data_IF_799656645805
#
_entry.id   IF_799656645805
#
_cell.length_a   1.000
_cell.length_b   1.000
_cell.length_c   1.000
_cell.angle_alpha   90.00
_cell.angle_beta   90.00
_cell.angle_gamma   90.00
#
_symmetry.space_group_name_H-M   'P 1'
#
loop_
_entity.id
_entity.type
_entity.pdbx_description
1 polymer ?
#
# COMPACT_ATOMS: atom_id res chain seq x y z
N UNK A 1 15.70 9.47 11.93
CA UNK A 1 15.19 8.46 12.91
C UNK A 1 14.30 8.22 12.35
N UNK A 2 14.66 6.34 12.22
CA UNK A 2 14.02 5.37 11.11
C UNK A 2 12.60 5.84 10.53
N UNK A 3 11.67 6.53 10.01
CA UNK A 3 10.55 6.48 9.03
C UNK A 3 9.52 5.29 10.10
N UNK A 4 8.31 5.44 10.35
CA UNK A 4 7.39 4.53 10.94
C UNK A 4 6.17 4.39 9.65
N UNK A 5 6.29 2.79 10.05
CA UNK A 5 4.58 2.40 9.46
C UNK A 5 3.61 1.72 10.78
N UNK A 6 2.49 2.03 10.97
CA UNK A 6 1.54 1.60 11.86
C UNK A 6 0.36 1.17 11.06
N UNK A 7 0.07 -0.17 11.10
CA UNK A 7 -1.14 -1.33 10.36
C UNK A 7 -1.73 -1.76 11.20
N UNK A 8 -3.09 -1.25 10.69
CA UNK A 8 -4.61 -1.68 11.20
C UNK A 8 -5.32 -2.73 10.62
N UNK A 9 -5.44 -3.48 10.76
CA UNK A 9 -6.09 -4.77 9.62
C UNK A 9 -7.44 -4.93 10.54
N UNK A 10 -8.65 -4.13 9.78
CA UNK A 10 -9.95 -4.59 9.55
C UNK A 10 -10.88 -6.14 9.20
N UNK A 11 -11.20 -6.60 9.48
CA UNK A 11 -11.96 -7.46 9.06
C UNK A 11 -13.79 -7.43 9.10
N UNK A 12 -14.32 -6.91 8.10
CA UNK A 12 -15.75 -6.84 8.00
C UNK A 12 -16.74 -8.09 7.16
N UNK A 13 -16.43 -9.01 8.00
CA UNK A 13 -17.46 -10.13 7.07
C UNK A 13 -15.97 -10.70 5.62
N UNK A 14 -16.78 -10.51 4.54
CA UNK A 14 -15.98 -10.57 3.46
C UNK A 14 -15.39 -9.70 2.49
N UNK A 15 -15.05 -8.62 3.41
CA UNK A 15 -14.50 -7.62 3.44
C UNK A 15 -13.65 -6.95 4.58
N UNK A 16 -11.69 -7.42 3.89
CA UNK A 16 -11.02 -6.04 4.63
C UNK A 16 -10.60 -5.47 4.57
N UNK A 17 -9.64 -4.79 5.18
CA UNK A 17 -9.39 -3.04 5.11
C UNK A 17 -7.83 -3.15 6.25
N UNK A 18 -6.90 -3.18 5.42
CA UNK A 18 -5.38 -3.18 6.04
C UNK A 18 -5.34 -1.48 5.95
N UNK A 19 -5.10 -0.70 7.07
CA UNK A 19 -4.67 0.34 6.99
C UNK A 19 -3.45 0.55 7.43
N UNK A 20 -2.67 1.05 6.75
CA UNK A 20 -0.69 2.03 6.81
C UNK A 20 -1.06 2.78 7.21
N UNK A 21 -0.54 3.72 8.18
CA UNK A 21 -0.05 5.03 8.57
C UNK A 21 1.65 4.99 7.98
N UNK A 22 1.98 6.05 7.95
CA UNK A 22 3.15 5.91 7.15
C UNK A 22 3.94 7.11 7.43
N UNK A 23 5.03 7.67 8.21
CA UNK A 23 5.72 8.30 8.36
C UNK A 23 6.88 8.43 7.43
N UNK A 24 7.90 9.41 6.78
CA UNK A 24 8.86 9.03 6.26
C UNK A 24 10.08 9.28 7.43
N UNK A 25 11.18 9.12 6.98
CA UNK A 25 12.57 9.56 8.02
C UNK A 25 12.92 10.88 8.11
N UNK A 26 12.77 11.55 9.39
CA UNK A 26 13.00 13.27 9.65
C UNK A 26 14.38 13.84 9.14
N UNK A 27 15.25 12.53 8.57
CA UNK A 27 16.57 12.95 7.91
C UNK A 27 16.49 12.50 6.85
N UNK A 28 15.97 11.99 5.84
CA UNK A 28 16.10 11.63 4.83
C UNK A 28 14.93 11.14 3.43
N UNK A 29 13.76 11.30 4.12
CA UNK A 29 12.18 10.80 4.01
C UNK A 29 11.90 9.50 3.36
N UNK A 30 12.83 8.89 3.66
CA UNK A 30 12.66 6.86 3.42
C UNK A 30 11.49 6.94 4.00
N UNK A 31 10.64 5.68 3.54
CA UNK A 31 9.71 5.20 4.33
C UNK A 31 10.28 3.42 4.83
N UNK A 32 10.42 2.67 5.58
CA UNK A 32 10.78 1.42 5.88
C UNK A 32 9.84 0.70 5.00
N UNK A 33 10.31 -0.36 4.15
CA UNK A 33 9.88 -1.60 4.32
C UNK A 33 8.65 -2.35 4.92
N UNK A 34 7.63 -2.94 5.08
CA UNK A 34 6.77 -3.44 6.18
C UNK A 34 5.94 -4.47 5.70
N UNK A 35 6.83 -5.47 5.88
CA UNK A 35 5.67 -6.61 6.22
C UNK A 35 4.26 -6.21 6.75
N UNK A 36 3.03 -6.69 5.64
CA UNK A 36 1.81 -6.47 5.97
C UNK A 36 1.42 -8.02 7.25
N UNK A 37 0.43 -7.50 7.89
CA UNK A 37 -0.04 -9.01 8.44
C UNK A 37 -1.14 -9.84 7.82
N UNK A 38 -0.73 -11.33 7.58
CA UNK A 38 -0.89 -12.40 6.97
C UNK A 38 -2.98 -11.66 7.00
N UNK A 39 -3.28 -12.27 4.83
CA UNK A 39 -4.65 -12.33 4.84
C UNK A 39 -4.69 -13.09 3.69
N UNK A 40 -5.85 -13.49 3.65
CA UNK A 40 -6.13 -14.43 1.99
C UNK A 40 -7.22 -14.14 1.59
N UNK A 41 -7.20 -13.78 0.37
CA UNK A 41 -8.24 -13.55 -0.48
C UNK A 41 -8.00 -12.43 -1.76
N UNK A 42 -8.58 -11.59 -2.18
CA UNK A 42 -8.19 -10.72 -3.54
C UNK A 42 -8.50 -9.86 -2.68
N UNK A 43 -7.27 -8.81 -3.47
CA UNK A 43 -6.99 -7.59 -3.33
C UNK A 43 -8.14 -6.99 -4.60
N UNK A 44 -8.86 -6.10 -3.53
CA UNK A 44 -9.77 -4.99 -5.18
C UNK A 44 -9.32 -4.05 -4.46
N UNK A 45 -8.45 -2.97 -4.08
CA UNK A 45 -8.36 -1.67 -4.16
C UNK A 45 -7.07 -1.18 -2.92
N UNK A 46 -6.37 -0.33 -3.98
CA UNK A 46 -5.49 0.67 -3.31
C UNK A 46 -5.87 1.89 -3.17
N UNK A 47 -6.38 2.67 -1.89
CA UNK A 47 -6.44 3.76 -1.80
C UNK A 47 -5.24 4.52 -0.90
N UNK A 48 -5.33 5.66 -1.03
CA UNK A 48 -4.11 6.54 -0.62
C UNK A 48 -4.35 7.86 -0.26
N UNK A 49 -4.03 8.58 1.06
CA UNK A 49 -4.54 10.32 1.13
C UNK A 49 -3.52 10.59 1.85
N UNK A 50 -2.50 11.39 0.97
CA UNK A 50 -1.17 12.21 1.58
C UNK A 50 -1.80 13.30 2.39
N UNK A 51 -1.13 12.74 3.68
CA UNK A 51 -1.55 14.07 4.69
C UNK A 51 -0.85 15.46 4.35
N UNK A 52 -1.06 15.96 5.79
CA UNK A 52 -0.91 17.60 5.78
C UNK A 52 0.55 17.90 5.41
N UNK A 53 1.63 17.05 5.43
CA UNK A 53 3.04 16.81 4.88
C UNK A 53 3.24 15.95 3.69
N UNK A 54 3.21 16.29 3.06
CA UNK A 54 2.58 14.88 1.68
C UNK A 54 4.01 14.26 1.25
N UNK A 55 4.09 13.27 0.69
CA UNK A 55 5.33 12.92 -0.13
C UNK A 55 6.21 13.82 -1.39
N UNK A 56 6.82 13.31 -1.67
CA UNK A 56 6.89 14.12 -3.49
C UNK A 56 5.73 13.39 -4.29
N UNK A 57 5.82 14.41 -5.15
CA UNK A 57 4.93 14.06 -6.32
C UNK A 57 5.47 12.94 -7.22
N UNK A 58 4.06 11.93 -7.67
CA UNK A 58 4.91 11.00 -8.66
C UNK A 58 5.87 9.78 -7.85
N UNK A 59 5.24 9.68 -6.31
CA UNK A 59 6.08 8.37 -5.37
C UNK A 59 5.35 6.97 -6.03
N UNK A 60 5.86 5.95 -5.18
CA UNK A 60 5.33 5.00 -5.89
C UNK A 60 5.21 4.07 -4.68
N UNK A 61 3.93 3.14 -4.86
CA UNK A 61 3.73 1.93 -3.62
C UNK A 61 3.52 1.12 -4.57
N UNK A 62 4.46 0.30 -4.03
CA UNK A 62 4.65 -1.51 -4.43
C UNK A 62 4.24 -2.28 -3.22
N UNK A 63 3.36 -3.63 -3.13
CA UNK A 63 2.98 -4.73 -2.30
C UNK A 63 3.99 -5.96 -2.83
N UNK A 64 5.24 -5.88 -2.89
CA UNK A 64 6.04 -6.98 -2.87
C UNK A 64 5.75 -8.47 -2.34
N UNK A 65 5.75 -9.91 -3.09
CA UNK A 65 5.69 -10.95 -2.51
C UNK A 65 7.00 -11.45 -2.37
N UNK A 66 6.77 -12.77 -1.84
CA UNK A 66 8.11 -13.58 -1.54
C UNK A 66 8.91 -13.92 -2.97
N UNK A 67 7.88 -13.90 -3.74
CA UNK A 67 8.83 -13.95 -5.41
C UNK A 67 9.46 -13.07 -6.52
N UNK A 68 9.24 -11.85 -5.85
CA UNK A 68 9.60 -10.43 -5.55
C UNK A 68 8.66 -9.86 -6.64
N UNK A 69 7.38 -10.48 -6.96
CA UNK A 69 6.23 -9.72 -7.81
C UNK A 69 5.10 -8.54 -7.27
N UNK A 70 4.85 -7.79 -7.87
CA UNK A 70 4.04 -6.35 -7.18
C UNK A 70 2.88 -7.01 -7.63
N UNK A 71 1.83 -7.26 -6.54
CA UNK A 71 1.10 -8.00 -6.27
C UNK A 71 -0.15 -6.45 -6.60
N UNK A 72 0.49 -5.16 -6.56
CA UNK A 72 -0.46 -4.50 -7.12
C UNK A 72 -0.67 -3.85 -8.47
N UNK A 73 0.47 -5.07 -8.90
CA UNK A 73 0.28 -5.02 -10.79
C UNK A 73 0.45 -3.20 -10.79
N UNK A 74 1.42 -2.59 -10.33
CA UNK A 74 1.85 -1.54 -10.64
C UNK A 74 0.52 -0.23 -10.52
N UNK A 75 -0.44 -0.24 -9.85
CA UNK A 75 -1.46 0.23 -9.41
C UNK A 75 -1.21 1.04 -8.88
N UNK A 76 0.18 1.47 -8.10
CA UNK A 76 0.60 1.83 -7.14
C UNK A 76 1.11 2.60 -7.64
N UNK A 77 1.79 2.64 -8.67
CA UNK A 77 2.72 3.85 -9.61
C UNK A 77 2.05 5.57 -9.55
N UNK A 78 3.17 6.32 -9.41
CA UNK A 78 2.32 8.31 -9.32
C UNK A 78 1.16 7.98 -8.24
N UNK A 79 1.24 8.14 -7.51
CA UNK A 79 0.48 8.78 -6.23
C UNK A 79 0.30 10.13 -6.56
N UNK A 80 -0.55 10.82 -5.86
CA UNK A 80 -0.53 12.34 -6.07
C UNK A 80 -0.71 12.82 -4.62
N UNK A 81 -0.13 14.00 -4.77
CA UNK A 81 0.50 14.60 -3.52
C UNK A 81 -0.81 15.25 -2.49
N UNK A 82 -1.74 16.13 -3.49
CA UNK A 82 -2.60 16.96 -3.00
C UNK A 82 -4.11 16.15 -2.89
N UNK A 83 -4.46 15.36 -3.37
CA UNK A 83 -5.33 14.70 -3.52
C UNK A 83 -5.27 13.26 -2.80
N UNK A 84 -6.58 12.69 -2.13
CA UNK A 84 -6.97 10.86 -1.79
C UNK A 84 -7.13 10.80 -3.50
N UNK A 85 -7.20 9.38 -3.54
CA UNK A 85 -6.80 8.51 -4.72
C UNK A 85 -8.00 7.34 -3.95
N UNK A 86 -8.36 6.64 -5.02
CA UNK A 86 -8.32 5.29 -5.22
C UNK A 86 -8.54 4.59 -6.72
N UNK A 87 -7.46 3.77 -6.41
CA UNK A 87 -7.60 2.90 -7.62
C UNK A 87 -8.02 1.14 -7.50
N UNK A 88 -8.74 0.79 -8.43
CA UNK A 88 -9.06 -0.51 -8.25
C UNK A 88 -8.03 -1.56 -8.76
N UNK A 89 -8.02 -2.58 -7.87
CA UNK A 89 -6.69 -3.73 -8.07
C UNK A 89 -7.57 -4.89 -8.92
N UNK A 90 -7.97 -4.14 -9.76
CA UNK A 90 -9.48 -5.11 -11.08
C UNK A 90 -8.83 -4.69 -12.48
N UNK A 91 -8.99 -5.87 -12.78
CA UNK A 91 -8.30 -6.68 -14.18
C UNK A 91 -8.40 -5.93 -15.18
N UNK A 92 -7.53 -5.72 -16.64
CA UNK A 92 -8.20 -5.12 -17.72
C UNK A 92 -8.39 -6.21 -18.45
N UNK A 93 -9.73 -6.70 -19.01
CA UNK A 93 -10.42 -7.68 -19.90
C UNK A 93 -10.63 -9.00 -18.98
N UNK A 94 -10.44 -10.13 -19.56
CA UNK A 94 -10.90 -11.20 -19.02
C UNK A 94 -10.47 -12.01 -17.71
N UNK A 95 -9.57 -11.69 -17.53
CA UNK A 95 -8.69 -12.33 -16.47
C UNK A 95 -8.82 -11.68 -15.36
N UNK A 96 -8.24 -12.13 -14.18
CA UNK A 96 -8.58 -11.86 -13.02
C UNK A 96 -7.39 -11.94 -11.75
N UNK A 97 -7.27 -10.90 -11.02
CA UNK A 97 -6.36 -10.47 -10.15
C UNK A 97 -6.13 -11.71 -9.40
N UNK A 98 -4.62 -12.30 -9.30
CA UNK A 98 -4.83 -13.39 -8.32
C UNK A 98 -4.94 -13.17 -7.15
N UNK A 99 -5.67 -14.25 -6.13
CA UNK A 99 -5.63 -14.46 -4.94
C UNK A 99 -4.62 -14.32 -4.19
N UNK A 100 -4.29 -14.02 -2.88
CA UNK A 100 -3.32 -14.03 -2.20
C UNK A 100 -3.36 -14.95 -1.39
N UNK A 101 -2.82 -15.96 -0.85
CA UNK A 101 -2.41 -17.17 -0.21
C UNK A 101 -1.73 -16.46 1.30
N UNK A 102 -2.81 -17.13 2.40
CA UNK A 102 -2.46 -16.48 3.95
C UNK A 102 -0.96 -17.04 4.31
N UNK A 103 -0.46 -17.86 3.88
CA UNK A 103 1.17 -18.09 4.15
C UNK A 103 2.12 -17.29 3.02
N UNK A 104 1.77 -16.18 2.43
CA UNK A 104 2.40 -15.17 1.54
C UNK A 104 2.63 -14.20 1.82
N UNK A 105 3.83 -13.99 2.09
CA UNK A 105 4.29 -12.75 2.87
C UNK A 105 4.42 -11.24 2.18
N UNK A 106 3.39 -10.41 2.38
CA UNK A 106 3.30 -8.90 1.61
C UNK A 106 4.19 -7.78 2.15
N UNK A 107 5.13 -7.46 1.34
CA UNK A 107 6.20 -5.88 1.80
C UNK A 107 5.66 -4.84 1.08
N UNK A 108 4.79 -4.00 2.12
CA UNK A 108 4.45 -2.75 1.54
C UNK A 108 5.96 -1.72 1.46
N UNK A 109 6.15 -1.04 0.44
CA UNK A 109 7.48 -0.32 -0.15
C UNK A 109 6.51 1.05 -0.38
N UNK A 110 7.60 2.10 -0.17
CA UNK A 110 7.11 3.53 -0.60
C UNK A 110 8.56 3.99 -1.15
N UNK A 111 8.61 4.54 -2.51
CA UNK A 111 9.54 5.16 -3.13
C UNK A 111 9.35 6.11 -4.18
N UNK A 112 10.04 7.08 -4.56
CA UNK A 112 10.38 8.36 -4.76
C UNK A 112 9.81 9.69 -3.98
N UNK A 113 9.80 9.30 -2.21
CA UNK A 113 9.48 10.13 -1.57
C UNK A 113 11.23 11.02 -1.29
N UNK A 114 11.40 12.21 -1.19
CA UNK A 114 12.56 13.57 -1.19
C UNK A 114 11.92 13.97 0.38
N UNK A 115 10.63 14.22 0.77
CA UNK A 115 9.87 15.30 1.64
C UNK A 115 10.35 14.64 3.41
N UNK A 116 10.93 14.99 4.29
CA UNK A 116 11.20 14.51 5.36
C UNK A 116 10.23 14.76 6.25
N UNK A 117 9.53 13.16 7.21
CA UNK A 117 8.40 13.20 8.23
C UNK A 117 7.06 13.29 7.11
N UNK A 118 7.00 13.20 5.58
CA UNK A 118 5.94 13.05 5.13
C UNK A 118 4.84 11.74 5.37
N UNK A 119 3.99 12.33 5.20
CA UNK A 119 2.91 11.56 6.25
C UNK A 119 2.03 10.83 4.92
N UNK A 120 1.54 9.48 4.70
CA UNK A 120 0.50 8.92 3.65
C UNK A 120 0.08 7.88 4.51
N UNK A 121 -1.39 7.97 4.62
CA UNK A 121 -2.28 6.88 4.30
C UNK A 121 -2.47 6.09 3.63
N UNK A 122 -2.46 4.88 3.80
CA UNK A 122 -2.34 3.50 2.85
C UNK A 122 -3.37 2.84 3.32
N UNK A 123 -4.61 2.77 2.32
CA UNK A 123 -5.71 0.58 2.93
C UNK A 123 -5.63 0.46 1.47
N UNK A 124 -5.58 -0.53 1.92
CA UNK A 124 -5.42 -2.05 0.57
C UNK A 124 -6.70 -2.64 1.31
N UNK A 125 -7.96 -2.47 0.80
CA UNK A 125 -9.29 -3.20 0.37
C UNK A 125 -9.27 -4.38 -0.18
N UNK A 126 -9.98 -5.79 0.84
CA UNK A 126 -9.76 -7.19 -0.03
C UNK A 126 -11.27 -7.48 -0.35
N UNK A 127 -11.25 -8.50 -0.92
CA UNK A 127 -12.22 -9.39 -0.48
C UNK A 127 -11.55 -10.93 0.14
N UNK A 128 -12.20 -10.76 1.52
CA UNK A 128 -11.55 -12.26 2.43
C UNK A 128 -12.22 -13.41 1.51
N UNK A 129 -11.26 -14.64 1.47
CA UNK A 129 -11.75 -15.62 1.53
C UNK A 129 -12.18 -16.54 3.00
#
# INVERSE_FOLDING_TARGET
MAGTVTIVHNRNGAIGRIVATCTGDASDGTFPATALPPFSGRILALRTNPGATAPTDNYDITLVDDDAVDRLQGVGANRATATSQEAAVVYLGTAIHPPVAFDETLTLTLAGNSVNSAIIVIAIVYAAN
#
